data_IF_081748330163
#
_entry.id   IF_081748330163
#
_cell.length_a   1.000
_cell.length_b   1.000
_cell.length_c   1.000
_cell.angle_alpha   90.00
_cell.angle_beta   90.00
_cell.angle_gamma   90.00
#
_symmetry.space_group_name_H-M   'P 1'
#
loop_
_entity.id
_entity.type
_entity.pdbx_description
1 polymer ?
#
# COMPACT_ATOMS: atom_id res chain seq x y z
N UNK A 1 -31.84 -9.76 12.89
CA UNK A 1 -30.02 -10.63 12.92
C UNK A 1 -29.32 -9.73 11.87
N UNK A 2 -29.11 -8.53 11.96
CA UNK A 2 -28.35 -7.97 11.33
C UNK A 2 -27.20 -7.01 12.63
N UNK A 3 -27.29 -7.04 13.51
CA UNK A 3 -26.47 -6.39 14.65
C UNK A 3 -24.79 -6.84 14.89
N UNK A 4 -24.43 -7.78 14.24
CA UNK A 4 -23.01 -8.76 14.42
C UNK A 4 -21.99 -8.16 14.13
N UNK A 5 -21.68 -7.08 13.06
CA UNK A 5 -20.65 -6.47 12.56
C UNK A 5 -21.11 -4.76 12.36
N UNK A 6 -20.38 -4.30 12.99
CA UNK A 6 -20.06 -2.43 12.82
C UNK A 6 -19.54 -2.73 11.29
N UNK A 7 -20.36 -1.85 10.31
CA UNK A 7 -19.73 -1.77 9.02
C UNK A 7 -18.57 -1.11 9.29
N UNK A 8 -17.82 -0.67 10.31
CA UNK A 8 -16.49 -0.25 9.82
C UNK A 8 -15.85 -0.92 10.51
N UNK A 9 -16.30 -1.71 11.36
CA UNK A 9 -15.19 -2.66 12.44
C UNK A 9 -13.92 -3.19 11.84
N UNK A 10 -13.66 -3.57 10.51
CA UNK A 10 -12.88 -3.97 9.38
C UNK A 10 -11.65 -2.18 9.23
N UNK A 11 -12.52 -1.15 8.89
CA UNK A 11 -11.25 -0.22 8.91
C UNK A 11 -10.79 0.72 10.45
N UNK A 12 -11.73 0.28 11.27
CA UNK A 12 -11.83 1.48 12.43
C UNK A 12 -10.37 0.31 13.43
N UNK A 13 -11.25 -1.35 13.71
CA UNK A 13 -9.97 -2.10 14.40
C UNK A 13 -9.27 -2.92 13.59
N UNK A 14 -9.59 -4.00 12.84
CA UNK A 14 -8.78 -4.76 11.93
C UNK A 14 -7.51 -4.01 11.18
N UNK A 15 -7.74 -3.15 10.45
CA UNK A 15 -6.71 -2.52 9.74
C UNK A 15 -5.87 -1.72 10.61
N UNK A 16 -5.67 -0.96 11.83
CA UNK A 16 -4.91 -0.13 12.67
C UNK A 16 -4.08 -1.52 13.32
N UNK A 17 -4.65 -2.75 13.68
CA UNK A 17 -4.21 -3.81 13.97
C UNK A 17 -2.72 -4.74 12.92
N UNK A 18 -3.28 -4.70 12.21
CA UNK A 18 -2.80 -5.79 11.17
C UNK A 18 -1.80 -4.86 10.13
N UNK A 19 -2.20 -3.60 9.53
CA UNK A 19 -1.13 -3.32 9.24
C UNK A 19 0.27 -2.72 9.31
N UNK A 20 0.41 -2.42 10.80
CA UNK A 20 1.76 -2.36 11.51
C UNK A 20 2.33 -3.13 11.50
N UNK A 21 3.99 -3.23 10.62
CA UNK A 21 4.99 -4.18 10.35
C UNK A 21 4.12 -4.95 8.72
N UNK A 22 3.08 -4.77 8.07
CA UNK A 22 3.42 -5.27 7.17
C UNK A 22 4.13 -5.60 5.42
N UNK A 23 4.92 -4.38 5.96
CA UNK A 23 5.91 -3.54 4.74
C UNK A 23 7.19 -4.45 5.50
N UNK A 24 8.29 -5.01 4.85
CA UNK A 24 9.21 -5.54 5.17
C UNK A 24 10.29 -4.95 4.41
N UNK A 25 11.36 -4.45 4.58
CA UNK A 25 12.71 -4.40 4.09
C UNK A 25 13.61 -6.03 3.65
N UNK A 26 13.93 -6.94 2.80
CA UNK A 26 14.62 -7.49 2.38
C UNK A 26 16.00 -7.31 1.48
N UNK A 27 16.56 -8.18 1.88
CA UNK A 27 18.01 -8.63 0.99
C UNK A 27 17.68 -8.95 -0.91
N UNK A 28 18.09 -8.15 -1.76
CA UNK A 28 17.26 -8.66 -3.09
C UNK A 28 17.74 -10.12 -3.51
N UNK A 29 19.16 -10.46 -2.48
CA UNK A 29 19.59 -11.73 -2.87
C UNK A 29 18.62 -13.06 -2.36
N UNK A 30 17.82 -12.48 -1.25
CA UNK A 30 16.69 -13.79 -0.91
C UNK A 30 15.29 -13.80 -1.17
N UNK A 31 15.13 -12.78 -1.92
CA UNK A 31 14.08 -12.52 -2.81
C UNK A 31 14.08 -13.29 -4.07
N UNK A 32 14.92 -13.25 -5.02
CA UNK A 32 15.90 -13.69 -5.85
C UNK A 32 15.76 -15.22 -5.48
N UNK A 33 16.46 -15.77 -4.40
CA UNK A 33 17.00 -16.87 -4.47
C UNK A 33 15.06 -17.52 -4.24
N UNK A 34 13.97 -17.51 -3.24
CA UNK A 34 12.70 -17.45 -3.12
C UNK A 34 11.94 -17.22 -4.83
N UNK A 35 12.51 -16.55 -5.87
CA UNK A 35 12.04 -16.98 -6.73
C UNK A 35 12.65 -17.59 -8.10
N UNK A 36 14.08 -17.80 -8.37
CA UNK A 36 14.54 -18.57 -9.44
C UNK A 36 14.55 -19.86 -9.09
N UNK A 37 14.24 -20.71 -9.62
CA UNK A 37 14.73 -22.42 -9.88
C UNK A 37 16.00 -22.54 -10.52
N UNK A 38 16.20 -21.75 -11.35
CA UNK A 38 17.81 -21.89 -11.86
C UNK A 38 18.73 -21.56 -11.38
N UNK A 39 19.68 -23.15 -11.04
CA UNK A 39 20.77 -23.45 -9.87
C UNK A 39 22.28 -22.84 -10.31
N UNK A 40 22.32 -21.96 -11.62
CA UNK A 40 23.18 -21.63 -12.40
C UNK A 40 23.38 -20.23 -11.90
N UNK A 41 22.05 -19.35 -11.76
CA UNK A 41 21.58 -18.00 -11.43
C UNK A 41 21.78 -18.16 -9.70
N UNK A 42 20.99 -19.30 -9.31
CA UNK A 42 21.10 -19.26 -7.95
C UNK A 42 22.84 -19.07 -7.20
N UNK A 43 23.77 -19.75 -8.12
CA UNK A 43 25.34 -19.46 -7.60
C UNK A 43 25.61 -18.45 -7.66
N UNK A 44 24.87 -17.68 -8.97
CA UNK A 44 25.41 -16.49 -9.39
C UNK A 44 25.23 -15.25 -8.15
N UNK A 45 24.08 -15.71 -7.51
CA UNK A 45 23.05 -14.85 -6.42
C UNK A 45 24.27 -14.95 -5.01
N UNK A 46 24.88 -15.75 -5.01
CA UNK A 46 25.95 -16.06 -3.79
C UNK A 46 26.51 -14.75 -3.74
N UNK A 47 27.43 -14.45 -4.91
CA UNK A 47 28.39 -13.47 -5.36
C UNK A 47 27.77 -11.86 -4.81
N UNK A 48 26.75 -11.91 -4.73
CA UNK A 48 25.35 -10.25 -4.70
C UNK A 48 25.78 -9.28 -3.51
N UNK A 49 26.09 -8.06 -3.54
CA UNK A 49 26.00 -7.50 -2.21
C UNK A 49 24.92 -7.44 -1.30
N UNK A 50 24.99 -8.22 -0.10
CA UNK A 50 24.01 -8.40 0.21
C UNK A 50 23.42 -7.71 1.37
N UNK A 51 23.95 -6.01 1.04
CA UNK A 51 23.30 -4.73 1.68
C UNK A 51 22.52 -4.00 0.80
N UNK A 52 21.98 -4.53 -0.64
CA UNK A 52 21.18 -4.05 -1.42
C UNK A 52 19.73 -4.53 -0.76
N UNK A 53 18.91 -4.04 -0.41
CA UNK A 53 17.28 -4.24 -0.25
C UNK A 53 16.18 -3.97 -0.94
N UNK A 54 15.46 -4.43 -0.58
CA UNK A 54 14.26 -4.12 -1.54
C UNK A 54 12.83 -4.12 -0.40
N UNK A 55 11.76 -3.35 -0.89
CA UNK A 55 10.63 -3.28 -0.21
C UNK A 55 10.14 -4.94 -0.47
N UNK A 56 8.60 -5.83 0.56
CA UNK A 56 8.94 -6.58 0.19
C UNK A 56 7.36 -6.45 1.54
N UNK A 57 6.83 -7.61 1.63
CA UNK A 57 5.68 -7.64 2.52
C UNK A 57 5.40 -8.81 3.63
N UNK A 58 4.83 -8.78 4.59
CA UNK A 58 4.83 -10.25 5.46
C UNK A 58 3.77 -10.81 4.87
N UNK A 59 4.23 -12.11 4.19
CA UNK A 59 2.94 -12.97 3.32
C UNK A 59 1.87 -13.38 4.04
N UNK A 60 2.22 -13.43 5.60
CA UNK A 60 0.93 -13.98 6.59
C UNK A 60 -0.35 -13.01 6.39
N UNK A 61 0.47 -12.10 7.51
CA UNK A 61 -0.54 -10.47 7.23
C UNK A 61 -1.20 -10.20 5.60
N UNK A 62 -0.32 -10.55 4.45
CA UNK A 62 -1.19 -10.16 3.18
C UNK A 62 -2.37 -11.16 2.98
N UNK A 63 -1.82 -12.29 3.33
CA UNK A 63 -2.75 -13.44 3.25
C UNK A 63 -4.26 -13.10 4.29
N UNK A 64 -3.60 -12.38 4.94
CA UNK A 64 -5.35 -12.53 6.18
C UNK A 64 -6.33 -11.07 5.83
N UNK A 65 -5.21 -10.09 5.32
CA UNK A 65 -5.69 -9.02 5.13
C UNK A 65 -6.82 -9.21 3.48
N UNK A 66 -5.65 -9.47 2.68
CA UNK A 66 -6.48 -10.21 1.39
C UNK A 66 -7.59 -11.12 1.69
N UNK A 67 -7.98 -11.53 2.75
CA UNK A 67 -9.67 -12.70 3.19
C UNK A 67 -10.49 -11.54 4.02
N UNK A 68 -9.55 -10.41 4.39
CA UNK A 68 -10.76 -9.74 5.11
C UNK A 68 -11.07 -8.34 4.20
N UNK A 69 -10.36 -7.83 3.60
CA UNK A 69 -10.65 -6.81 2.64
C UNK A 69 -10.82 -7.04 0.84
N UNK A 70 -10.10 -8.17 0.81
CA UNK A 70 -10.61 -8.45 -1.05
C UNK A 70 -9.36 -8.12 -1.84
N UNK A 71 -10.11 -7.60 -2.76
CA UNK A 71 -8.95 -6.63 -3.93
C UNK A 71 -8.96 -5.37 -3.69
N UNK A 72 -9.78 -4.58 -2.68
CA UNK A 72 -9.41 -3.27 -2.38
C UNK A 72 -7.66 -3.43 -1.71
N UNK A 73 -7.69 -4.56 -0.95
CA UNK A 73 -6.09 -5.07 -0.39
C UNK A 73 -4.93 -5.02 -1.14
N UNK A 74 -5.23 -6.53 -2.24
CA UNK A 74 -4.17 -6.44 -3.27
C UNK A 74 -3.92 -5.29 -4.06
N UNK A 75 -4.85 -4.89 -4.12
CA UNK A 75 -4.74 -3.88 -5.18
C UNK A 75 -4.27 -2.71 -4.32
N UNK A 76 -4.49 -2.45 -3.18
CA UNK A 76 -3.55 -1.60 -2.15
C UNK A 76 -2.07 -1.85 -2.60
N UNK A 77 -1.68 -2.69 -2.40
CA UNK A 77 -0.67 -3.66 -1.95
C UNK A 77 0.23 -3.54 -3.21
N UNK A 78 -0.32 -3.73 -4.43
CA UNK A 78 0.19 -3.06 -5.72
C UNK A 78 0.52 -2.26 -5.45
N UNK A 79 -0.27 -0.93 -5.75
CA UNK A 79 0.00 0.27 -5.36
C UNK A 79 1.58 0.68 -4.55
N UNK A 80 1.27 0.22 -3.55
CA UNK A 80 2.23 0.53 -2.90
C UNK A 80 3.70 0.22 -2.91
N UNK A 81 4.05 -1.18 -3.86
CA UNK A 81 5.19 -1.73 -4.56
C UNK A 81 5.22 -1.50 -5.84
N UNK A 82 4.11 -0.59 -6.36
CA UNK A 82 4.47 -0.37 -7.79
C UNK A 82 3.68 0.83 -8.24
N UNK A 83 3.86 1.91 -7.91
CA UNK A 83 3.26 3.35 -7.71
C UNK A 83 4.81 4.27 -7.41
N UNK A 84 5.16 5.23 -7.84
CA UNK A 84 6.09 6.57 -7.63
C UNK A 84 4.54 7.43 -6.75
N UNK A 85 4.74 7.96 -5.73
CA UNK A 85 4.05 8.32 -4.46
C UNK A 85 4.75 9.68 -4.42
N UNK A 86 4.04 10.80 -4.62
CA UNK A 86 4.88 11.91 -3.93
C UNK A 86 3.91 13.00 -3.63
N UNK A 87 4.36 13.95 -3.05
CA UNK A 87 3.79 15.00 -2.20
C UNK A 87 3.79 14.46 -0.45
N UNK A 88 2.62 15.92 0.10
CA UNK A 88 2.36 15.47 1.67
C UNK A 88 1.56 13.96 2.19
N UNK A 89 1.24 13.34 3.27
CA UNK A 89 1.00 12.49 3.56
C UNK A 89 -0.63 12.77 3.90
N UNK A 90 -0.79 13.87 3.44
CA UNK A 90 -2.69 14.77 3.97
C UNK A 90 -2.87 14.85 2.37
N UNK A 91 -1.96 14.82 1.53
CA UNK A 91 -2.77 15.58 0.11
C UNK A 91 -1.25 14.44 -1.16
N UNK A 92 -1.45 13.63 -1.29
CA UNK A 92 -0.54 12.29 -1.93
C UNK A 92 -1.30 12.26 -3.62
N UNK A 93 -0.93 12.56 -4.35
CA UNK A 93 -0.29 11.80 -5.76
C UNK A 93 0.24 10.43 -6.00
N UNK A 94 -0.34 10.01 -6.47
CA UNK A 94 -0.27 7.93 -6.40
C UNK A 94 -0.38 7.98 -8.23
N UNK A 95 0.56 7.84 -8.63
CA UNK A 95 1.33 7.37 -10.46
C UNK A 95 1.78 5.89 -10.15
N UNK A 96 0.70 5.11 -11.11
CA UNK A 96 1.29 3.56 -11.28
C UNK A 96 2.62 3.69 -12.09
N UNK A 97 3.33 2.96 -11.92
CA UNK A 97 4.59 2.55 -12.45
C UNK A 97 4.74 1.38 -12.79
N UNK A 98 6.35 0.62 -13.60
CA UNK A 98 5.80 -0.64 -13.89
C UNK A 98 6.51 -1.55 -12.83
N UNK A 99 5.60 -2.44 -12.97
CA UNK A 99 5.71 -3.78 -11.78
C UNK A 99 7.02 -4.02 -11.25
N UNK A 100 7.41 -3.77 -10.43
CA UNK A 100 8.47 -4.60 -9.91
C UNK A 100 8.70 -6.02 -10.22
N UNK A 101 9.66 -6.48 -10.88
CA UNK A 101 9.61 -8.02 -10.98
C UNK A 101 10.84 -8.44 -10.67
N UNK A 102 11.19 -9.74 -11.28
CA UNK A 102 12.51 -10.25 -10.94
C UNK A 102 13.65 -9.95 -12.23
N UNK A 103 12.91 -9.46 -13.42
CA UNK A 103 13.66 -8.66 -14.25
C UNK A 103 14.54 -7.58 -13.34
N UNK A 104 13.54 -6.89 -12.94
CA UNK A 104 14.03 -5.30 -12.66
C UNK A 104 14.86 -5.85 -11.02
N UNK A 105 14.65 -6.76 -10.52
CA UNK A 105 15.70 -7.31 -9.26
C UNK A 105 16.90 -7.34 -9.93
N UNK A 106 17.19 -8.78 -11.28
CA UNK A 106 18.33 -8.62 -11.27
C UNK A 106 18.94 -7.70 -11.96
N UNK A 107 18.10 -6.52 -13.02
CA UNK A 107 18.97 -5.55 -12.85
C UNK A 107 19.94 -4.54 -12.26
N UNK A 108 19.04 -4.58 -10.76
CA UNK A 108 19.29 -3.79 -9.90
C UNK A 108 20.77 -4.59 -9.38
N UNK A 109 20.98 -5.72 -9.17
CA UNK A 109 22.43 -6.33 -9.12
C UNK A 109 23.30 -6.80 -10.28
N UNK A 110 22.77 -6.04 -11.24
CA UNK A 110 23.90 -6.55 -12.47
C UNK A 110 23.92 -7.80 -13.39
N UNK A 111 22.99 -8.62 -13.14
CA UNK A 111 22.76 -9.83 -14.05
C UNK A 111 22.23 -9.68 -14.74
N UNK A 112 20.93 -8.88 -14.82
CA UNK A 112 20.69 -8.77 -16.24
C UNK A 112 21.08 -7.01 -16.88
N UNK A 113 21.66 -7.51 -18.34
CA UNK A 113 21.72 -6.75 -19.20
C UNK A 113 20.78 -6.17 -20.13
N UNK A 114 19.56 -6.29 -19.95
CA UNK A 114 18.14 -5.81 -20.70
C UNK A 114 18.50 -4.68 -20.17
N UNK A 115 19.17 -3.38 -20.35
CA UNK A 115 18.97 -2.21 -20.26
C UNK A 115 17.51 -1.64 -19.41
N UNK A 116 17.85 -0.90 -18.60
CA UNK A 116 17.12 0.68 -18.33
C UNK A 116 16.08 0.97 -19.10
N UNK A 117 15.95 0.82 -20.29
CA UNK A 117 14.79 1.22 -21.58
C UNK A 117 13.44 0.77 -21.27
N UNK A 118 12.92 0.13 -20.70
CA UNK A 118 11.80 -0.54 -20.41
C UNK A 118 11.00 1.19 -18.92
N UNK A 119 11.74 1.42 -18.83
CA UNK A 119 10.55 2.47 -17.53
C UNK A 119 10.63 3.50 -18.14
N UNK A 120 10.29 3.84 -19.94
CA UNK A 120 9.19 4.44 -19.84
C UNK A 120 7.71 3.71 -20.38
N UNK A 121 7.49 2.94 -19.69
CA UNK A 121 5.89 2.43 -19.75
C UNK A 121 5.19 3.26 -19.29
N UNK A 122 3.82 3.75 -19.90
CA UNK A 122 2.69 4.16 -19.74
C UNK A 122 3.11 4.77 -17.80
N UNK A 123 3.12 5.71 -17.56
CA UNK A 123 2.40 6.64 -16.80
C UNK A 123 0.77 5.72 -16.38
N UNK A 124 0.42 4.79 -15.42
CA UNK A 124 -1.14 4.99 -15.62
C UNK A 124 -1.70 6.52 -14.98
N UNK A 125 -2.84 7.16 -15.56
CA UNK A 125 -3.49 8.20 -14.82
C UNK A 125 -3.03 8.21 -13.33
N UNK A 126 -2.90 9.24 -12.89
CA UNK A 126 -2.73 9.75 -12.12
C UNK A 126 -4.07 10.19 -10.99
N UNK A 127 -3.37 9.37 -9.55
CA UNK A 127 -5.12 9.17 -8.83
C UNK A 127 -4.45 10.49 -7.12
N UNK A 128 -5.34 11.10 -6.92
CA UNK A 128 -5.18 11.89 -6.05
C UNK A 128 -5.93 11.73 -4.89
N UNK A 129 -5.13 11.51 -3.51
CA UNK A 129 -5.70 11.29 -2.08
C UNK A 129 -5.65 12.75 -1.21
N UNK A 130 -6.84 13.34 -0.91
CA UNK A 130 -6.83 13.69 0.74
C UNK A 130 -7.10 13.27 1.74
N UNK A 131 -5.73 12.94 2.38
CA UNK A 131 -6.51 12.58 3.79
C UNK A 131 -7.43 13.23 4.51
N UNK A 132 -6.83 14.70 4.58
CA UNK A 132 -7.14 15.55 5.43
C UNK A 132 -8.83 15.27 5.15
N UNK A 133 -10.03 15.39 4.54
CA UNK A 133 -10.84 15.22 3.63
C UNK A 133 -11.04 13.64 3.79
N UNK A 134 -10.68 12.83 4.11
CA UNK A 134 -11.08 11.56 3.68
C UNK A 134 -11.53 11.05 2.35
N UNK A 135 -10.54 11.71 1.67
CA UNK A 135 -11.38 11.70 -0.15
C UNK A 135 -10.13 10.88 -0.86
N UNK A 136 -10.24 10.07 -2.12
CA UNK A 136 -9.60 9.66 -3.26
C UNK A 136 -10.80 10.26 -4.63
N UNK A 137 -10.21 10.98 -5.84
CA UNK A 137 -10.93 11.31 -7.02
C UNK A 137 -11.20 10.01 -7.93
N UNK A 138 -11.01 8.53 -7.51
CA UNK A 138 -10.63 7.15 -8.37
C UNK A 138 -12.19 6.74 -7.53
N UNK A 139 -12.31 6.51 -9.43
CA UNK A 139 -13.76 5.84 -9.54
C UNK A 139 -14.07 4.71 -8.48
N UNK A 140 -13.81 4.30 -7.80
CA UNK A 140 -13.91 3.07 -6.84
C UNK A 140 -14.19 3.78 -5.48
N UNK A 141 -13.24 5.17 -5.00
CA UNK A 141 -13.81 5.70 -4.26
C UNK A 141 -15.63 6.36 -4.28
N UNK A 142 -15.62 6.99 -5.18
CA UNK A 142 -17.22 7.32 -5.85
C UNK A 142 -17.96 6.27 -5.61
N UNK A 143 -17.86 5.04 -6.17
CA UNK A 143 -19.06 4.21 -6.21
C UNK A 143 -19.15 3.27 -4.51
N UNK A 144 -18.47 3.61 -3.65
CA UNK A 144 -18.46 3.63 -2.04
C UNK A 144 -20.16 4.22 -1.76
N UNK A 145 -20.10 5.37 -2.38
CA UNK A 145 -21.51 6.15 -1.86
C UNK A 145 -22.87 5.92 -2.29
N UNK A 146 -23.64 4.93 -1.19
CA UNK A 146 -25.06 4.15 -1.52
C UNK A 146 -25.57 5.79 -0.92
N UNK A 147 -27.04 5.34 -0.83
CA UNK A 147 -28.13 6.08 -0.50
C UNK A 147 -28.44 5.86 0.99
N UNK A 148 -28.20 4.82 1.44
CA UNK A 148 -28.15 4.23 3.29
C UNK A 148 -26.80 4.73 4.09
N UNK A 149 -26.39 5.83 3.55
CA UNK A 149 -25.26 6.31 4.42
C UNK A 149 -25.48 7.50 4.97
N UNK A 150 -25.40 6.95 6.53
CA UNK A 150 -26.01 8.31 7.37
C UNK A 150 -24.15 9.18 7.81
N UNK A 151 -24.32 10.04 8.60
CA UNK A 151 -23.55 11.02 9.26
C UNK A 151 -22.90 10.14 10.48
N UNK A 152 -21.82 10.01 10.78
CA UNK A 152 -21.11 9.13 11.81
C UNK A 152 -20.48 9.95 12.70
N UNK A 153 -20.41 9.81 13.56
CA UNK A 153 -19.39 10.32 15.04
C UNK A 153 -18.49 8.97 15.34
N UNK A 154 -17.17 9.19 15.09
CA UNK A 154 -15.71 8.12 14.87
C UNK A 154 -15.26 8.64 16.28
N UNK A 155 -15.26 7.50 17.79
CA UNK A 155 -14.58 7.33 18.51
C UNK A 155 -13.55 6.23 18.79
N UNK A 156 -12.33 6.62 19.29
CA UNK A 156 -11.40 5.58 19.14
C UNK A 156 -9.91 5.99 19.25
N UNK A 157 -9.11 5.89 19.68
CA UNK A 157 -7.31 6.39 19.85
C UNK A 157 -6.44 5.62 18.25
N UNK A 158 -6.71 5.24 17.52
CA UNK A 158 -6.28 4.74 16.70
C UNK A 158 -5.79 5.87 15.60
N UNK A 159 -4.83 5.60 14.43
CA UNK A 159 -4.61 6.21 13.78
C UNK A 159 -5.25 6.71 12.70
N UNK A 160 -6.15 5.45 11.97
CA UNK A 160 -7.84 5.99 11.55
C UNK A 160 -8.80 6.46 12.05
N UNK A 161 -8.76 6.47 13.71
CA UNK A 161 -9.85 7.25 14.41
C UNK A 161 -9.69 8.39 14.95
N UNK A 162 -8.00 8.97 14.95
CA UNK A 162 -7.74 10.03 14.27
C UNK A 162 -8.09 11.23 13.08
N UNK A 163 -7.32 10.50 12.33
CA UNK A 163 -7.46 10.62 10.66
C UNK A 163 -8.91 10.89 10.71
N UNK A 164 -10.10 10.17 10.91
CA UNK A 164 -11.57 10.64 10.84
C UNK A 164 -11.97 11.26 11.60
N UNK A 165 -11.68 11.63 12.73
CA UNK A 165 -12.28 12.60 13.72
C UNK A 165 -11.64 13.78 13.79
N UNK A 166 -10.16 14.18 13.15
CA UNK A 166 -9.78 15.15 12.65
C UNK A 166 -10.00 15.69 11.10
N UNK A 167 -10.87 15.07 10.46
CA UNK A 167 -11.56 15.02 9.17
C UNK A 167 -12.22 16.63 9.09
N UNK A 168 -11.87 17.52 8.38
CA UNK A 168 -12.96 18.69 7.90
C UNK A 168 -13.80 18.06 7.03
N UNK A 169 -13.84 17.42 6.85
CA UNK A 169 -15.38 16.87 5.90
C UNK A 169 -15.96 15.85 7.51
N UNK A 170 -17.04 15.96 7.26
CA UNK A 170 -18.72 15.21 7.92
C UNK A 170 -18.05 13.41 7.39
N UNK A 171 -17.91 12.31 8.79
CA UNK A 171 -17.54 11.21 8.64
C UNK A 171 -18.72 10.72 8.40
N UNK A 172 -18.95 9.78 7.21
CA UNK A 172 -20.25 9.07 6.51
C UNK A 172 -19.74 7.54 7.33
N UNK A 173 -21.19 6.94 7.36
CA UNK A 173 -21.02 5.12 8.13
C UNK A 173 -21.91 4.61 6.64
N UNK A 174 -21.03 3.68 6.08
CA UNK A 174 -19.97 2.66 6.16
C UNK A 174 -18.97 4.28 6.14
N UNK A 175 -17.47 3.93 6.15
CA UNK A 175 -16.47 4.84 5.81
C UNK A 175 -16.11 4.42 4.35
N UNK A 176 -16.12 5.47 3.53
CA UNK A 176 -16.04 5.08 1.87
C UNK A 176 -14.09 5.15 1.63
N UNK A 177 -14.51 3.62 1.19
CA UNK A 177 -12.45 2.83 1.54
C UNK A 177 -12.74 2.39 -0.02
N UNK A 178 -11.05 2.81 -0.89
CA UNK A 178 -10.89 2.43 -1.84
C UNK A 178 -9.45 2.10 -1.61
N UNK A 179 -8.87 1.34 -2.42
CA UNK A 179 -7.27 0.91 -2.78
C UNK A 179 -6.42 1.81 -2.53
N UNK A 180 -6.88 3.34 -3.16
CA UNK A 180 -5.81 4.35 -2.69
C UNK A 180 -5.40 5.00 -1.10
N UNK A 181 -7.06 4.43 -0.82
CA UNK A 181 -7.21 5.35 0.90
C UNK A 181 -6.43 4.23 1.55
N UNK A 182 -6.46 2.49 1.20
CA UNK A 182 -5.78 2.05 1.89
C UNK A 182 -4.08 1.86 1.64
N UNK A 183 -3.77 2.29 0.78
CA UNK A 183 -2.16 1.99 0.24
C UNK A 183 -1.44 3.06 1.13
N UNK A 184 -2.38 4.19 1.09
CA UNK A 184 -1.72 5.39 2.07
C UNK A 184 -2.05 5.14 3.81
N UNK A 185 -2.67 4.34 3.75
CA UNK A 185 -2.82 3.90 5.28
C UNK A 185 -1.83 2.91 5.59
N UNK A 186 -1.34 1.98 3.99
CA UNK A 186 -0.36 1.10 4.66
C UNK A 186 1.10 1.80 4.70
N UNK A 187 1.05 2.65 4.03
CA UNK A 187 2.27 4.15 4.37
C UNK A 187 2.41 4.12 5.17
N UNK A 188 1.47 4.78 5.94
CA UNK A 188 1.42 5.65 7.21
C UNK A 188 1.84 4.78 8.42
N UNK A 189 0.83 3.78 8.43
CA UNK A 189 1.37 2.25 9.51
C UNK A 189 2.58 1.90 9.05
N UNK A 190 3.61 1.96 7.92
CA UNK A 190 4.95 1.58 7.39
C UNK A 190 5.73 2.66 7.62
N UNK A 191 5.67 3.69 7.76
CA UNK A 191 6.55 5.19 7.67
C UNK A 191 7.41 5.25 7.27
N UNK A 192 8.19 4.11 8.57
CA UNK A 192 9.92 4.06 8.75
C UNK A 192 10.23 3.33 7.38
N UNK A 193 9.99 2.62 7.03
CA UNK A 193 9.96 1.49 6.09
C UNK A 193 9.95 2.41 4.36
N UNK A 194 9.72 3.74 4.37
CA UNK A 194 9.64 4.78 3.37
C UNK A 194 10.92 5.50 3.70
N UNK A 195 12.02 6.03 2.87
CA UNK A 195 12.72 7.46 3.24
C UNK A 195 11.92 8.49 2.65
N UNK A 196 10.18 8.61 3.09
CA UNK A 196 9.46 9.92 2.81
C UNK A 196 10.06 10.87 4.43
N UNK A 197 10.77 11.81 4.08
CA UNK A 197 10.71 13.20 5.40
C UNK A 197 9.13 13.34 5.84
N UNK A 198 8.89 12.75 6.63
CA UNK A 198 7.87 12.92 7.73
C UNK A 198 8.15 14.22 8.60
N UNK A 199 7.86 15.29 7.44
CA UNK A 199 7.61 16.62 8.31
C UNK A 199 6.25 16.85 8.91
N UNK A 200 6.33 16.35 9.86
CA UNK A 200 5.42 17.05 11.08
C UNK A 200 4.16 17.19 10.49
N UNK A 201 3.18 15.98 10.90
CA UNK A 201 1.50 16.68 11.21
C UNK A 201 1.32 17.29 11.98
#
# INVERSE_FOLDING_TARGET
MNELFDANATILHLVPNTLPGLIESKPIYEILLESIDDDSMRKQLLDIDRSLTELTFDKDKAVVLTMLLGPKFTNALDIVMNSEITGDLSNLTITPVAKRDVPHLLSKVGLSKDSLQLLNRERGLATHTDMTNWYCDCAEYQECYSNDMDITTIAGDSLVHQLLSESKSRVLSPVPVCSHILAVLIIKYNSHMFEIDLCRV
#
